data_IF_005568391422
#
_entry.id   IF_005568391422
#
_cell.length_a   1.000
_cell.length_b   1.000
_cell.length_c   1.000
_cell.angle_alpha   90.00
_cell.angle_beta   90.00
_cell.angle_gamma   90.00
#
_symmetry.space_group_name_H-M   'P 1'
#
loop_
_entity.id
_entity.type
_entity.pdbx_description
1 polymer ?
#
# COMPACT_ATOMS: atom_id res chain seq x y z
N UNK A 1 28.98 11.09 -4.01
CA UNK A 1 27.98 9.26 -3.78
C UNK A 1 26.53 10.48 -3.63
N UNK A 2 25.67 9.92 -4.84
CA UNK A 2 24.04 10.43 -4.25
C UNK A 2 23.86 9.81 -3.12
N UNK A 3 23.07 10.49 -2.41
CA UNK A 3 22.74 10.24 -0.83
C UNK A 3 21.75 8.98 -0.77
N UNK A 4 21.66 8.16 0.29
CA UNK A 4 20.92 7.09 0.60
C UNK A 4 19.66 7.48 0.98
N UNK A 5 18.28 7.15 0.44
CA UNK A 5 17.19 7.54 0.97
C UNK A 5 16.11 6.84 0.93
N UNK A 6 15.29 6.18 1.96
CA UNK A 6 14.17 4.93 1.66
C UNK A 6 13.13 5.64 2.32
N UNK A 7 11.72 5.59 1.27
CA UNK A 7 10.65 5.76 1.51
C UNK A 7 9.88 4.68 1.66
N UNK A 8 9.13 4.48 3.30
CA UNK A 8 8.61 3.41 3.93
C UNK A 8 7.26 3.48 4.29
N UNK A 9 6.14 3.19 2.90
CA UNK A 9 4.98 3.06 3.45
C UNK A 9 4.35 1.95 4.31
N UNK A 10 3.66 1.99 5.51
CA UNK A 10 2.26 1.37 5.50
C UNK A 10 1.28 1.08 4.82
N UNK A 11 0.91 0.00 4.65
CA UNK A 11 -0.40 -0.86 4.06
C UNK A 11 -1.59 -0.12 4.11
N UNK A 12 -2.35 -0.40 4.54
CA UNK A 12 -3.82 -0.23 5.71
C UNK A 12 -3.83 0.76 5.67
N UNK A 13 -4.56 1.48 5.90
CA UNK A 13 -5.46 2.85 6.07
C UNK A 13 -4.29 3.82 5.33
N UNK A 14 -3.26 3.86 5.05
CA UNK A 14 -1.31 4.47 4.83
C UNK A 14 -1.99 4.75 3.07
N UNK A 15 -1.71 3.51 2.43
CA UNK A 15 -1.62 2.85 0.96
C UNK A 15 -3.20 2.88 0.28
N UNK A 16 -3.75 2.75 1.34
CA UNK A 16 -5.64 2.37 0.67
C UNK A 16 -6.28 1.55 2.06
N UNK A 17 -7.65 1.71 1.75
CA UNK A 17 -8.37 1.00 2.65
C UNK A 17 -8.74 -0.50 1.70
N UNK A 18 -8.83 -1.26 2.57
CA UNK A 18 -8.68 -2.84 2.08
C UNK A 18 -9.80 -3.49 2.73
N UNK A 19 -10.29 -3.60 3.81
CA UNK A 19 -11.28 -4.32 4.36
C UNK A 19 -12.30 -4.84 3.57
N UNK A 20 -13.02 -3.82 3.22
CA UNK A 20 -14.64 -4.19 2.57
C UNK A 20 -14.20 -5.44 1.47
N UNK A 21 -13.16 -4.71 0.53
CA UNK A 21 -12.85 -5.56 -0.85
C UNK A 21 -12.09 -6.81 -0.62
N UNK A 22 -11.58 -7.14 0.61
CA UNK A 22 -11.31 -8.26 1.42
C UNK A 22 -12.38 -9.21 1.61
N UNK A 23 -13.17 -8.72 2.55
CA UNK A 23 -14.55 -9.65 2.11
C UNK A 23 -15.27 -9.84 1.03
N UNK A 24 -15.22 -8.93 -0.19
CA UNK A 24 -15.83 -9.28 -1.09
C UNK A 24 -15.08 -10.44 -1.78
N UNK A 25 -13.74 -10.16 -1.78
CA UNK A 25 -13.03 -10.84 -2.56
C UNK A 25 -13.20 -12.59 -1.74
N UNK A 26 -13.13 -12.70 -0.83
CA UNK A 26 -13.16 -13.96 -0.29
C UNK A 26 -14.84 -14.68 -0.39
N UNK A 27 -15.70 -13.67 -1.04
CA UNK A 27 -17.04 -14.21 -1.58
C UNK A 27 -17.04 -14.32 -2.59
N UNK A 28 -16.09 -13.83 -3.83
CA UNK A 28 -15.82 -14.13 -5.29
C UNK A 28 -15.17 -15.43 -5.00
N UNK A 29 -13.97 -15.77 -4.08
CA UNK A 29 -13.20 -17.03 -4.02
C UNK A 29 -13.92 -18.41 -4.12
N UNK A 30 -15.41 -17.87 -2.77
CA UNK A 30 -16.27 -18.90 -2.14
C UNK A 30 -17.26 -18.92 -3.62
N UNK A 31 -17.86 -18.34 -4.35
CA UNK A 31 -18.59 -18.90 -5.20
C UNK A 31 -17.36 -19.58 -6.53
N UNK A 32 -16.41 -19.13 -7.15
CA UNK A 32 -14.95 -19.61 -7.29
C UNK A 32 -15.05 -21.02 -7.14
N UNK A 33 -15.48 -21.55 -5.88
CA UNK A 33 -14.57 -22.59 -5.13
C UNK A 33 -12.95 -22.55 -5.19
N UNK A 34 -12.63 -21.65 -5.27
CA UNK A 34 -11.16 -21.39 -5.01
C UNK A 34 -10.62 -19.99 -5.31
N UNK A 35 -9.32 -19.92 -4.91
CA UNK A 35 -8.54 -18.81 -5.15
C UNK A 35 -8.52 -18.00 -6.22
N UNK A 36 -8.84 -16.93 -6.27
CA UNK A 36 -8.44 -16.27 -7.49
C UNK A 36 -6.84 -16.28 -8.08
N UNK A 37 -6.68 -16.10 -9.41
CA UNK A 37 -5.82 -16.42 -10.39
C UNK A 37 -4.97 -14.72 -9.94
N UNK A 38 -3.91 -14.28 -9.63
CA UNK A 38 -2.91 -13.16 -9.99
C UNK A 38 -4.03 -12.06 -11.25
N UNK A 39 -4.02 -12.56 -12.07
CA UNK A 39 -4.78 -11.79 -13.10
C UNK A 39 -6.30 -11.07 -12.80
N UNK A 40 -7.01 -12.37 -12.50
CA UNK A 40 -8.49 -12.05 -11.69
C UNK A 40 -8.19 -11.43 -10.66
N UNK A 41 -7.04 -11.04 -9.74
CA UNK A 41 -7.19 -10.38 -8.63
C UNK A 41 -6.84 -8.72 -8.98
N UNK A 42 -6.05 -8.70 -9.61
CA UNK A 42 -5.72 -7.80 -10.91
C UNK A 42 -6.88 -7.03 -11.58
N UNK A 43 -7.84 -7.33 -12.10
CA UNK A 43 -9.24 -6.99 -12.38
C UNK A 43 -9.97 -7.19 -11.26
N UNK A 44 -10.25 -7.52 -10.75
CA UNK A 44 -10.87 -7.44 -9.02
C UNK A 44 -10.31 -5.71 -8.48
N UNK A 45 -9.41 -5.71 -8.21
CA UNK A 45 -9.04 -4.60 -7.97
C UNK A 45 -9.09 -3.37 -8.66
N UNK A 46 -9.07 -3.27 -9.96
CA UNK A 46 -9.45 -2.50 -11.05
C UNK A 46 -11.15 -1.81 -10.96
N UNK A 47 -11.78 -3.07 -10.58
CA UNK A 47 -13.46 -2.63 -10.16
C UNK A 47 -13.18 -1.53 -9.09
N UNK A 48 -12.79 -1.85 -8.15
CA UNK A 48 -12.81 -1.01 -6.72
C UNK A 48 -11.48 -0.05 -6.46
N UNK A 49 -11.17 0.38 -7.72
CA UNK A 49 -9.91 1.40 -7.86
C UNK A 49 -10.05 2.44 -6.75
N UNK A 50 -11.01 3.14 -5.68
CA UNK A 50 -11.38 3.55 -4.81
C UNK A 50 -10.71 3.71 -3.55
N UNK A 51 -10.51 2.31 -3.48
CA UNK A 51 -9.59 1.60 -2.30
C UNK A 51 -8.35 2.16 -1.66
N UNK A 52 -7.52 2.61 -2.96
CA UNK A 52 -6.29 3.58 -2.78
C UNK A 52 -6.65 4.59 -2.26
N UNK A 53 -5.96 5.17 -1.66
CA UNK A 53 -5.61 6.72 -1.04
C UNK A 53 -5.66 7.51 -1.88
N UNK A 54 -6.11 8.56 -2.22
CA UNK A 54 -6.17 9.75 -3.30
C UNK A 54 -4.48 10.24 -3.44
N UNK A 55 -4.02 10.11 -4.26
CA UNK A 55 -2.81 10.43 -5.02
C UNK A 55 -1.89 9.54 -4.82
N UNK A 56 -2.08 8.45 -4.73
CA UNK A 56 -0.98 7.07 -4.23
C UNK A 56 -0.19 6.95 -5.43
N UNK A 57 -1.23 6.65 -6.90
CA UNK A 57 -0.34 6.48 -7.77
C UNK A 57 0.40 7.98 -8.33
N UNK A 58 -0.08 8.49 -7.84
CA UNK A 58 0.89 9.92 -8.51
C UNK A 58 2.74 9.82 -7.54
N UNK A 59 2.33 9.48 -6.51
CA UNK A 59 3.19 9.32 -5.24
C UNK A 59 4.60 8.41 -5.99
N UNK A 60 3.36 7.26 -6.32
CA UNK A 60 3.73 5.98 -7.07
C UNK A 60 5.20 6.00 -8.28
N UNK A 61 4.24 6.70 -9.47
CA UNK A 61 5.00 7.29 -10.70
C UNK A 61 5.95 8.50 -10.08
N UNK A 62 5.93 8.88 -9.32
CA UNK A 62 6.94 10.44 -8.77
C UNK A 62 8.42 9.56 -8.44
N UNK A 63 8.26 8.43 -7.07
CA UNK A 63 9.11 7.56 -7.24
C UNK A 63 9.65 7.17 -7.99
N UNK A 64 9.03 6.30 -8.87
CA UNK A 64 9.65 5.31 -10.19
C UNK A 64 10.68 6.47 -10.74
N UNK A 65 10.08 7.46 -11.47
CA UNK A 65 10.91 8.79 -11.65
C UNK A 65 12.10 8.78 -11.21
N UNK A 66 12.02 9.19 -9.65
CA UNK A 66 12.95 9.52 -8.99
C UNK A 66 14.05 8.22 -8.33
N UNK A 67 13.54 7.04 -8.48
CA UNK A 67 14.36 5.55 -8.63
C UNK A 67 15.11 5.36 -9.65
N UNK A 68 14.79 5.63 -11.01
CA UNK A 68 15.09 5.97 -12.06
C UNK A 68 16.91 6.55 -12.40
N UNK A 69 16.76 7.73 -11.74
CA UNK A 69 18.13 8.76 -11.04
C UNK A 69 18.41 8.12 -10.38
N UNK A 70 18.61 7.67 -8.91
CA UNK A 70 18.92 7.50 -7.81
C UNK A 70 18.86 6.13 -7.40
N UNK A 71 20.03 5.05 -8.13
CA UNK A 71 19.55 3.79 -7.55
C UNK A 71 19.44 3.35 -6.06
N UNK A 72 19.93 4.15 -5.65
CA UNK A 72 20.43 4.28 -3.95
C UNK A 72 19.09 4.64 -3.27
N UNK A 73 17.61 4.89 -3.90
CA UNK A 73 16.64 5.30 -3.41
C UNK A 73 16.03 4.23 -3.35
N UNK A 74 15.26 3.86 -1.63
CA UNK A 74 15.08 2.76 -1.48
C UNK A 74 13.23 2.36 -1.23
N UNK A 75 12.42 2.09 -1.54
CA UNK A 75 11.12 1.65 -1.34
C UNK A 75 10.58 0.42 -0.72
N UNK A 76 9.59 0.87 0.13
CA UNK A 76 9.22 -0.42 1.11
C UNK A 76 7.81 -0.26 1.34
N UNK A 77 7.18 -1.51 1.73
CA UNK A 77 5.73 -1.79 2.70
C UNK A 77 6.64 -2.55 3.95
N UNK A 78 6.01 -1.29 5.16
CA UNK A 78 6.25 -2.53 6.32
C UNK A 78 4.94 -1.95 6.87
N UNK A 79 4.55 -3.41 7.07
CA UNK A 79 2.99 -3.60 7.39
C UNK A 79 2.87 -4.69 8.75
N UNK A 80 1.53 -4.13 9.63
CA UNK A 80 1.29 -5.24 10.64
C UNK A 80 -0.03 -6.04 9.93
N UNK A 81 -0.48 -5.77 9.12
CA UNK A 81 -1.16 -6.66 8.31
C UNK A 81 -1.14 -8.44 8.91
N UNK A 82 -2.30 -8.83 9.47
CA UNK A 82 -2.38 -9.98 9.72
C UNK A 82 -2.95 -11.15 8.67
N UNK A 83 -3.43 -10.51 7.65
CA UNK A 83 -4.23 -11.32 6.45
C UNK A 83 -2.94 -12.35 5.95
N UNK A 84 -3.46 -13.27 5.14
CA UNK A 84 -2.58 -14.13 4.47
C UNK A 84 -1.01 -13.38 3.55
N UNK A 85 0.31 -13.71 3.62
CA UNK A 85 1.12 -13.15 3.19
C UNK A 85 0.84 -12.76 1.58
N UNK A 86 0.06 -13.59 0.97
CA UNK A 86 -0.43 -13.48 -0.19
C UNK A 86 -0.86 -12.16 -0.65
N UNK A 87 -1.68 -12.08 0.30
CA UNK A 87 -2.88 -10.11 -0.24
C UNK A 87 -1.69 -9.48 0.22
N UNK A 88 -0.83 -8.89 0.73
CA UNK A 88 -0.06 -7.65 0.67
C UNK A 88 1.43 -7.77 -0.39
N UNK A 89 1.26 -8.93 -0.92
CA UNK A 89 1.87 -9.52 -2.31
C UNK A 89 1.28 -9.35 -3.25
N UNK A 90 0.48 -9.35 -3.64
CA UNK A 90 -0.75 -9.02 -4.47
C UNK A 90 -1.22 -7.72 -4.85
N UNK A 91 -1.13 -7.13 -3.84
CA UNK A 91 -1.25 -5.47 -4.01
C UNK A 91 -0.06 -5.18 -4.44
N UNK A 92 1.36 -5.15 -3.62
CA UNK A 92 2.54 -4.64 -4.12
C UNK A 92 2.71 -4.91 -5.77
N UNK A 93 2.41 -6.09 -6.39
CA UNK A 93 2.13 -6.08 -7.68
C UNK A 93 1.26 -5.87 -8.38
N UNK A 94 0.15 -5.85 -8.05
CA UNK A 94 -1.01 -4.78 -8.92
C UNK A 94 -0.70 -3.72 -9.06
N UNK A 95 0.10 -2.63 -7.83
CA UNK A 95 0.53 -1.34 -7.81
C UNK A 95 1.88 -1.53 -9.23
N UNK A 96 2.92 -2.14 -8.84
CA UNK A 96 3.81 -2.77 -9.71
C UNK A 96 3.23 -2.59 -11.72
N UNK A 97 2.30 -3.64 -11.45
CA UNK A 97 1.23 -3.67 -12.85
C UNK A 97 1.32 -1.86 -13.29
N UNK A 98 0.40 -1.56 -12.41
CA UNK A 98 -0.58 -0.27 -13.09
C UNK A 98 0.60 0.61 -12.94
N UNK A 99 1.68 0.89 -13.01
CA UNK A 99 2.69 2.06 -13.23
C UNK A 99 3.51 1.46 -13.75
N UNK A 100 3.84 0.25 -14.56
CA UNK A 100 4.79 -0.50 -15.45
C UNK A 100 6.33 -0.22 -14.79
N UNK A 101 6.16 -0.71 -13.61
CA UNK A 101 7.62 -0.63 -12.36
C UNK A 101 7.84 -1.31 -11.38
N UNK A 102 8.83 -2.39 -11.11
CA UNK A 102 9.33 -2.95 -10.45
C UNK A 102 10.16 -1.84 -8.81
N UNK A 103 9.07 -1.36 -8.54
CA UNK A 103 8.92 0.04 -7.26
C UNK A 103 9.71 -0.52 -6.29
N UNK A 104 8.82 -1.49 -5.53
CA UNK A 104 9.25 -1.96 -4.15
C UNK A 104 10.25 -2.81 -4.55
N UNK A 105 11.37 -2.45 -3.37
CA UNK A 105 12.30 -3.42 -3.07
C UNK A 105 12.29 -4.41 -1.96
N UNK A 106 11.35 -4.03 -0.87
CA UNK A 106 11.07 -5.23 0.14
C UNK A 106 9.58 -4.87 0.66
N UNK A 107 8.94 -6.02 0.85
CA UNK A 107 7.60 -5.83 1.95
C UNK A 107 7.84 -6.70 3.29
N UNK A 108 7.76 -5.82 4.28
CA UNK A 108 7.73 -6.11 5.25
C UNK A 108 6.79 -6.37 5.82
N UNK A 109 6.47 -7.84 5.79
CA UNK A 109 4.56 -8.24 6.51
C UNK A 109 4.64 -7.87 8.36
N UNK A 110 3.53 -8.64 9.12
CA UNK A 110 3.30 -9.19 10.39
C UNK A 110 4.61 -10.14 10.87
N UNK A 111 4.98 -9.81 12.21
CA UNK A 111 6.04 -10.50 12.66
C UNK A 111 5.71 -12.03 12.56
N UNK A 112 4.53 -12.47 13.55
CA UNK A 112 3.60 -13.60 13.24
C UNK A 112 2.11 -13.32 13.10
N UNK A 113 1.74 -14.59 13.19
CA UNK A 113 -0.04 -14.71 12.81
C UNK A 113 -0.05 -15.75 13.14
N UNK A 114 -1.22 -15.90 14.57
CA UNK A 114 -0.96 -17.10 15.59
C UNK A 114 0.20 -17.75 15.55
N UNK A 115 0.52 -18.87 15.25
CA UNK A 115 1.80 -20.00 15.31
C UNK A 115 2.72 -19.77 14.21
N UNK A 116 2.39 -19.21 12.72
CA UNK A 116 3.14 -19.03 12.06
C UNK A 116 3.71 -17.65 11.48
N UNK A 117 5.54 -17.78 11.30
CA UNK A 117 6.22 -16.85 11.64
C UNK A 117 6.11 -16.41 10.05
N UNK A 118 5.94 -14.93 10.03
CA UNK A 118 5.98 -14.22 8.68
C UNK A 118 6.88 -13.49 8.16
N UNK A 119 7.71 -12.72 9.25
CA UNK A 119 8.97 -12.74 8.86
C UNK A 119 9.98 -12.58 10.32
N UNK A 120 11.00 -13.75 9.71
CA UNK A 120 11.58 -13.64 11.20
C UNK A 120 13.15 -12.76 10.92
N UNK A 121 12.99 -11.83 10.56
CA UNK A 121 14.10 -10.92 10.68
C UNK A 121 13.11 -9.64 11.77
N UNK A 122 11.94 -9.93 12.03
CA UNK A 122 11.61 -9.28 13.13
C UNK A 122 11.39 -9.51 14.82
N UNK A 123 11.69 -8.70 15.74
CA UNK A 123 11.60 -9.27 16.53
C UNK A 123 10.32 -9.02 17.73
N UNK A 124 9.46 -8.23 16.81
CA UNK A 124 8.05 -7.95 17.53
C UNK A 124 6.92 -7.21 16.82
N UNK A 125 5.73 -7.44 17.33
CA UNK A 125 4.55 -7.53 16.77
C UNK A 125 4.47 -5.58 15.92
N UNK A 126 5.83 -5.02 17.22
CA UNK A 126 5.80 -3.33 16.66
C UNK A 126 6.63 -2.93 15.48
N UNK A 127 6.12 -2.10 15.27
CA UNK A 127 6.68 -1.41 13.93
C UNK A 127 8.20 -0.54 14.64
N UNK A 128 9.75 -1.09 14.65
CA UNK A 128 10.60 -0.70 15.15
C UNK A 128 11.62 -0.10 13.99
N UNK A 129 12.54 0.64 14.29
CA UNK A 129 13.81 1.34 13.70
C UNK A 129 14.52 0.39 13.42
N UNK A 130 14.79 -0.81 14.08
CA UNK A 130 15.63 -1.92 14.23
C UNK A 130 15.11 -2.96 13.37
N UNK A 131 13.61 -3.12 13.36
CA UNK A 131 13.40 -4.08 12.56
C UNK A 131 13.26 -3.79 11.05
N UNK A 132 13.50 -2.21 10.90
CA UNK A 132 13.07 -1.85 9.98
C UNK A 132 14.45 -1.97 8.83
N UNK A 133 15.37 -2.01 9.57
CA UNK A 133 16.93 -1.30 9.03
C UNK A 133 17.05 -3.21 8.34
N UNK A 134 16.91 -4.09 9.56
CA UNK A 134 16.95 -5.53 9.26
C UNK A 134 16.37 -5.90 8.54
N UNK A 135 14.88 -6.08 8.73
CA UNK A 135 14.58 -6.49 7.00
C UNK A 135 14.89 -5.87 5.89
N UNK A 136 14.47 -4.51 5.98
CA UNK A 136 14.89 -3.84 4.73
C UNK A 136 16.23 -4.03 3.67
N UNK A 137 16.94 -4.41 5.06
CA UNK A 137 18.71 -4.43 4.21
C UNK A 137 18.82 -2.92 4.19
N UNK A 138 18.29 -2.01 5.09
CA UNK A 138 19.13 -0.59 4.87
C UNK A 138 20.15 -0.53 6.15
N UNK A 139 20.93 0.11 5.82
CA UNK A 139 22.22 0.93 6.57
C UNK A 139 21.73 1.83 7.22
N UNK A 140 22.03 2.17 8.50
CA UNK A 140 22.23 3.20 9.78
C UNK A 140 21.96 4.83 8.75
N UNK A 141 22.69 4.78 7.81
CA UNK A 141 22.99 6.04 6.53
C UNK A 141 21.78 6.25 6.19
N UNK A 142 20.96 5.68 5.67
CA UNK A 142 19.79 5.72 5.35
C UNK A 142 19.03 7.19 5.73
N UNK A 143 18.61 8.12 5.22
CA UNK A 143 17.42 8.86 5.30
C UNK A 143 15.97 8.58 5.15
N UNK A 144 15.11 8.09 6.10
CA UNK A 144 13.91 7.35 5.92
C UNK A 144 13.14 8.90 5.63
N UNK A 145 11.89 8.82 5.01
CA UNK A 145 10.47 9.25 5.14
C UNK A 145 9.57 7.43 5.72
N UNK A 146 9.00 8.15 6.85
CA UNK A 146 8.33 6.76 6.57
C UNK A 146 6.99 7.03 7.07
N UNK A 147 5.67 6.88 6.37
CA UNK A 147 4.65 6.75 6.13
C UNK A 147 3.53 6.27 7.00
N UNK A 148 2.62 6.26 7.95
CA UNK A 148 1.92 5.49 8.65
C UNK A 148 0.84 6.36 9.08
N UNK A 149 -0.58 5.73 9.26
CA UNK A 149 -1.71 6.55 9.94
C UNK A 149 -1.58 6.12 11.34
N UNK A 150 -0.99 5.30 11.90
CA UNK A 150 -0.41 5.00 13.52
C UNK A 150 0.73 5.92 14.13
N UNK A 151 0.48 5.80 15.40
CA UNK A 151 2.01 6.65 15.83
C UNK A 151 2.65 5.78 16.24
N UNK A 152 4.24 5.38 16.24
CA UNK A 152 5.41 4.57 16.30
C UNK A 152 5.91 4.91 17.30
N UNK A 153 6.34 4.89 18.52
CA UNK A 153 7.06 5.70 19.26
C UNK A 153 8.70 5.13 18.42
N UNK A 154 8.57 3.93 18.57
CA UNK A 154 9.77 2.99 18.17
C UNK A 154 10.59 3.42 16.84
N UNK A 155 9.75 4.08 16.05
CA UNK A 155 10.38 5.14 14.21
C UNK A 155 10.74 6.28 14.72
N UNK A 156 10.72 6.81 15.98
CA UNK A 156 11.18 8.23 16.01
C UNK A 156 12.44 8.21 16.61
N UNK A 157 13.29 8.44 15.70
CA UNK A 157 14.89 8.49 15.50
C UNK A 157 15.23 9.45 14.43
N UNK A 158 16.41 10.08 15.02
CA UNK A 158 16.76 11.43 14.16
C UNK A 158 17.41 10.93 12.29
N UNK A 159 17.18 9.51 12.11
CA UNK A 159 17.63 9.33 10.50
C UNK A 159 16.16 9.30 10.26
N UNK A 160 14.81 9.13 10.80
CA UNK A 160 13.33 8.74 10.43
C UNK A 160 12.77 10.30 10.08
N UNK A 161 12.31 10.85 8.81
CA UNK A 161 11.26 11.57 9.16
C UNK A 161 9.85 10.99 8.92
N UNK A 162 9.22 11.23 10.62
CA UNK A 162 7.77 10.30 10.31
C UNK A 162 6.88 11.14 9.27
N UNK A 163 6.07 11.15 8.64
CA UNK A 163 4.92 11.42 8.22
C UNK A 163 3.74 10.78 8.46
N UNK A 164 3.09 10.94 9.54
CA UNK A 164 2.19 10.78 10.27
C UNK A 164 1.09 11.23 9.35
N UNK A 165 0.07 10.27 8.62
CA UNK A 165 -0.78 10.35 7.70
C UNK A 165 -2.26 10.62 8.41
N UNK A 166 -3.39 11.27 8.02
CA UNK A 166 -4.92 10.79 8.51
C UNK A 166 -5.17 9.03 7.85
N UNK A 167 -5.75 8.64 8.75
CA UNK A 167 -6.12 7.27 8.35
C UNK A 167 -7.35 7.48 7.23
N UNK A 168 -6.87 6.78 6.29
CA UNK A 168 -7.52 6.71 4.66
C UNK A 168 -9.13 5.40 5.38
N UNK A 169 -10.00 6.27 4.97
CA UNK A 169 -11.03 5.19 4.81
C UNK A 169 -12.33 5.45 4.16
N UNK A 170 -12.40 4.57 3.19
CA UNK A 170 -14.07 4.25 2.57
C UNK A 170 -14.29 3.28 2.40
N UNK A 171 -15.91 3.56 3.09
CA UNK A 171 -16.55 2.60 3.35
C UNK A 171 -18.20 2.20 2.17
N UNK A 172 -18.32 1.60 1.45
CA UNK A 172 -19.66 1.58 0.75
C UNK A 172 -20.42 0.46 1.12
N UNK A 173 -21.87 0.40 0.79
CA UNK A 173 -23.07 -0.55 0.84
C UNK A 173 -22.38 -1.47 0.52
N UNK A 174 -22.50 -3.25 0.95
CA UNK A 174 -21.89 -4.46 -0.04
C UNK A 174 -22.97 -4.53 -0.85
N UNK A 175 -24.24 -4.56 -1.37
CA UNK A 175 -25.39 -4.27 -2.36
C UNK A 175 -24.59 -3.49 -3.52
N UNK A 176 -24.09 -2.02 -3.16
CA UNK A 176 -23.26 -1.38 -4.13
C UNK A 176 -21.96 -2.15 -4.60
N UNK A 177 -21.18 -2.83 -3.38
CA UNK A 177 -20.33 -3.08 -4.02
C UNK A 177 -20.31 -4.44 -5.01
N UNK A 178 -21.04 -5.34 -4.99
CA UNK A 178 -21.77 -6.27 -5.80
C UNK A 178 -22.11 -6.17 -7.13
N UNK A 179 -22.84 -5.24 -7.23
CA UNK A 179 -23.72 -4.28 -7.96
C UNK A 179 -22.48 -3.66 -8.91
N UNK A 180 -21.85 -3.47 -8.31
CA UNK A 180 -20.62 -2.44 -9.05
C UNK A 180 -19.93 -3.96 -9.96
N UNK A 181 -19.26 -5.24 -8.72
CA UNK A 181 -18.85 -6.21 -9.33
C UNK A 181 -19.44 -6.96 -10.74
N UNK A 182 -20.71 -7.21 -10.64
CA UNK A 182 -21.75 -7.50 -11.51
C UNK A 182 -21.48 -6.87 -13.08
N UNK A 183 -21.27 -5.34 -12.83
CA UNK A 183 -21.77 -4.67 -13.68
C UNK A 183 -20.25 -4.93 -14.27
N UNK A 184 -19.37 -5.42 -13.94
CA UNK A 184 -17.77 -6.08 -14.33
C UNK A 184 -17.46 -7.18 -14.76
N UNK A 185 -16.54 -6.92 -15.94
CA UNK A 185 -16.01 -8.34 -16.45
C UNK A 185 -15.88 -9.68 -14.85
N UNK A 186 -15.66 -9.27 -14.09
CA UNK A 186 -15.80 -10.34 -12.87
C UNK A 186 -17.00 -11.46 -13.06
N UNK A 187 -18.00 -10.65 -13.31
CA UNK A 187 -19.20 -11.21 -13.81
C UNK A 187 -19.07 -12.67 -14.17
N UNK A 188 -18.67 -12.16 -15.75
CA UNK A 188 -17.82 -13.71 -16.96
C UNK A 188 -17.16 -14.33 -16.11
N UNK A 189 -16.48 -14.64 -15.08
CA UNK A 189 -15.26 -15.11 -14.87
C UNK A 189 -16.74 -16.51 -13.82
N UNK A 190 -17.27 -15.57 -13.15
CA UNK A 190 -18.57 -16.52 -11.94
C UNK A 190 -19.43 -17.31 -12.85
N UNK A 191 -19.91 -16.26 -13.94
CA UNK A 191 -21.16 -17.22 -15.01
C UNK A 191 -20.48 -18.38 -15.33
N UNK A 192 -19.19 -18.33 -16.04
CA UNK A 192 -18.57 -19.57 -16.47
C UNK A 192 -18.36 -20.79 -15.51
N UNK A 193 -17.82 -20.25 -13.93
CA UNK A 193 -17.62 -21.86 -13.02
C UNK A 193 -19.44 -21.55 -13.04
N UNK A 194 -20.21 -20.83 -12.63
CA UNK A 194 -21.56 -21.75 -12.33
C UNK A 194 -22.26 -22.30 -13.02
N UNK A 195 -21.41 -21.54 -14.52
CA UNK A 195 -22.55 -22.36 -15.62
C UNK A 195 -24.14 -22.15 -15.73
N UNK A 196 -24.31 -21.06 -14.95
CA UNK A 196 -25.25 -20.16 -15.24
C UNK A 196 -25.41 -18.86 -15.36
N UNK A 197 -26.08 -18.62 -16.25
CA UNK A 197 -26.49 -17.23 -16.45
C UNK A 197 -27.71 -16.80 -15.96
N UNK A 198 -28.26 -17.17 -14.82
CA UNK A 198 -28.76 -16.57 -13.97
C UNK A 198 -28.10 -15.13 -12.67
N UNK A 199 -27.84 -14.74 -13.03
CA UNK A 199 -27.54 -13.41 -12.39
C UNK A 199 -27.69 -13.12 -11.37
N UNK A 200 -29.07 -13.26 -10.45
CA UNK A 200 -29.98 -13.41 -9.06
C UNK A 200 -29.21 -14.25 -8.39
N UNK A 201 -28.95 -15.69 -8.62
CA UNK A 201 -28.24 -16.45 -7.95
C UNK A 201 -27.03 -16.33 -8.11
N UNK A 202 -25.89 -15.82 -8.89
CA UNK A 202 -24.62 -15.39 -8.54
C UNK A 202 -24.61 -14.24 -7.26
N UNK A 203 -25.77 -13.20 -7.59
CA UNK A 203 -26.00 -11.86 -6.16
C UNK A 203 -25.98 -12.93 -4.56
N UNK A 204 -26.96 -13.79 -4.72
CA UNK A 204 -27.39 -14.04 -3.69
C UNK A 204 -26.45 -15.10 -3.22
N UNK A 205 -25.38 -15.99 -3.42
CA UNK A 205 -24.09 -16.72 -3.32
C UNK A 205 -23.29 -15.47 -3.00
N UNK A 206 -22.87 -14.31 -3.41
CA UNK A 206 -21.87 -13.52 -2.56
C UNK A 206 -22.46 -12.43 -1.63
N UNK A 207 -23.77 -12.39 -1.04
CA UNK A 207 -24.25 -11.97 0.24
C UNK A 207 -24.41 -13.09 0.57
N UNK A 208 -24.99 -14.36 0.01
CA UNK A 208 -24.45 -15.61 1.95
C UNK A 208 -23.48 -15.40 2.04
N UNK A 209 -22.38 -15.76 1.11
CA UNK A 209 -20.87 -15.25 1.97
C UNK A 209 -20.64 -14.31 2.56
N UNK A 210 -20.56 -12.99 2.35
CA UNK A 210 -20.63 -11.79 2.54
C UNK A 210 -21.63 -11.70 3.97
N UNK A 211 -21.78 -12.13 4.39
CA UNK A 211 -22.95 -12.77 5.48
C UNK A 211 -22.62 -13.47 6.96
N UNK A 212 -21.15 -14.44 6.38
CA UNK A 212 -20.68 -15.34 7.67
C UNK A 212 -19.36 -14.31 8.04
N UNK A 213 -19.09 -13.22 7.20
CA UNK A 213 -17.80 -12.21 7.28
C UNK A 213 -18.03 -11.46 9.11
N UNK A 214 -17.21 -11.78 9.89
CA UNK A 214 -17.06 -11.40 10.82
C UNK A 214 -17.10 -9.74 10.57
N UNK A 215 -16.34 -9.18 9.83
CA UNK A 215 -16.32 -8.00 9.44
C UNK A 215 -17.47 -7.28 8.96
N UNK A 216 -18.69 -8.06 9.03
CA UNK A 216 -20.19 -7.17 8.22
C UNK A 216 -20.63 -6.60 9.27
N UNK A 217 -20.61 -6.64 10.73
CA UNK A 217 -20.82 -6.34 11.81
C UNK A 217 -20.27 -5.08 12.05
N UNK A 218 -19.06 -4.52 11.89
CA UNK A 218 -18.54 -3.31 11.89
C UNK A 218 -18.40 -2.26 11.40
N UNK A 219 -19.32 -2.50 10.19
CA UNK A 219 -19.35 -1.48 8.82
C UNK A 219 -20.64 -0.36 9.00
N UNK A 220 -19.98 0.95 8.39
CA UNK A 220 -21.19 1.68 8.60
C UNK A 220 -20.50 2.48 7.42
N UNK A 221 -21.59 2.95 6.42
CA UNK A 221 -21.74 3.24 5.19
C UNK A 221 -21.19 4.64 5.74
N UNK A 222 -19.98 4.86 5.74
CA UNK A 222 -19.14 6.37 5.53
C UNK A 222 -17.65 6.74 4.37
N UNK A 223 -17.85 7.19 3.87
CA UNK A 223 -17.30 8.00 2.97
C UNK A 223 -16.48 9.24 3.50
N UNK A 224 -14.99 8.92 3.66
CA UNK A 224 -13.65 10.32 3.99
C UNK A 224 -14.22 11.72 3.37
N UNK A 225 -14.79 12.37 3.85
CA UNK A 225 -15.08 13.77 2.41
C UNK A 225 -13.83 14.83 2.14
N UNK A 226 -12.87 14.00 3.33
CA UNK A 226 -11.90 15.15 3.16
C UNK A 226 -10.17 14.20 3.20
N UNK A 227 -9.88 14.13 2.50
CA UNK A 227 -8.60 12.97 2.24
C UNK A 227 -7.08 14.04 1.92
N UNK A 228 -6.74 14.51 2.68
CA UNK A 228 -5.55 15.39 3.05
C UNK A 228 -3.89 14.53 1.88
N UNK A 229 -4.15 15.24 0.73
CA UNK A 229 -2.94 14.69 -0.36
C UNK A 229 -1.55 14.75 0.44
N UNK A 230 -0.89 13.51 0.41
CA UNK A 230 0.25 13.44 0.64
C UNK A 230 1.52 13.48 0.08
N UNK A 231 1.10 13.67 -1.48
CA UNK A 231 2.27 13.93 -2.47
C UNK A 231 3.46 15.23 -2.50
N UNK A 232 3.06 16.26 -1.82
CA UNK A 232 3.85 17.15 -1.64
C UNK A 232 4.44 17.04 -0.44
N UNK A 233 4.37 16.34 0.44
CA UNK A 233 5.10 15.97 1.47
C UNK A 233 6.44 15.08 1.44
N UNK A 234 5.96 13.62 0.07
CA UNK A 234 6.59 13.12 -0.45
C UNK A 234 7.87 13.68 -1.27
N UNK A 235 7.93 14.48 -2.40
CA UNK A 235 8.47 15.62 -2.99
C UNK A 235 9.42 16.24 -2.25
N UNK A 236 8.62 17.03 -1.31
CA UNK A 236 9.45 17.52 -0.59
C UNK A 236 10.84 17.09 0.00
N UNK A 237 10.66 15.79 0.96
CA UNK A 237 11.44 14.76 1.05
C UNK A 237 12.78 14.34 0.06
N UNK A 238 11.24 14.09 -0.84
CA UNK A 238 12.85 13.54 -1.94
C UNK A 238 14.12 14.73 -2.64
N UNK A 239 13.14 15.90 -2.74
CA UNK A 239 13.43 17.34 -3.30
C UNK A 239 14.51 17.91 -3.08
N UNK A 240 14.60 18.18 -1.16
CA UNK A 240 15.16 19.02 0.12
C UNK A 240 16.65 18.07 0.18
N UNK A 241 16.82 16.57 -0.08
CA UNK A 241 17.88 16.31 0.01
C UNK A 241 18.37 16.05 -1.68
N UNK A 242 18.17 16.76 -2.40
CA UNK A 242 18.61 16.79 -4.10
C UNK A 242 19.69 18.18 -4.04
N UNK A 243 19.32 18.77 -3.04
CA UNK A 243 19.55 20.41 -3.42
C UNK A 243 21.70 19.49 -3.01
N UNK A 244 22.40 20.12 -3.65
CA UNK A 244 23.50 20.19 -3.71
C UNK A 244 24.09 21.54 -3.32
N UNK A 245 24.30 21.83 -2.41
CA UNK A 245 24.51 23.09 -1.67
C UNK A 245 25.67 23.43 -3.01
N UNK A 246 25.49 24.43 -3.84
CA UNK A 246 26.04 25.63 -4.54
C UNK A 246 27.16 26.04 -3.46
N UNK A 247 28.80 25.56 -3.80
CA UNK A 247 29.83 26.42 -3.24
C UNK A 247 29.53 27.82 -3.12
N UNK A 248 29.38 29.16 -2.79
CA UNK A 248 29.73 30.18 -2.52
C UNK A 248 31.27 30.22 -3.25
N UNK A 249 31.83 30.28 -4.39
CA UNK A 249 32.96 30.96 -4.35
C UNK A 249 33.10 32.48 -4.57
N UNK A 250 33.82 32.37 -3.33
CA UNK A 250 34.28 33.83 -3.01
C UNK A 250 34.77 34.67 -3.87
N UNK A 251 34.88 35.31 -4.31
CA UNK A 251 35.57 35.91 -5.41
C UNK A 251 36.48 37.18 -4.62
N UNK A 252 37.52 36.11 -4.21
CA UNK A 252 38.65 37.46 -3.95
C UNK A 252 38.85 38.94 -4.89
N UNK A 253 38.18 39.97 -4.42
CA UNK A 253 38.47 40.87 -4.86
C UNK A 253 39.52 41.49 -4.77
N UNK A 254 40.98 41.14 -5.50
CA UNK A 254 42.08 42.20 -5.75
C UNK A 254 41.99 43.25 -5.36
N UNK A 255 42.29 43.91 -4.34
CA UNK A 255 42.99 45.48 -4.60
C UNK A 255 44.10 46.03 -4.85
N UNK A 256 43.64 46.39 -6.14
CA UNK A 256 45.44 46.90 -6.70
C UNK A 256 45.32 48.60 -6.19
N UNK A 257 46.26 48.58 -5.32
CA UNK A 257 47.38 49.71 -5.29
C UNK A 257 47.63 50.32 -6.23
#
# INVERSE_FOLDING_TARGET
MKRKQAVVFDLDKTIGFFTQIAVVMEAVEDVLEREMKLQEFFDFLDVYSHVFRPDMFKIFNYLKKQKKRNKELKVLIYTNNIGPKSWVMNIRKYIEKKINYKLFDKVIPAWKVGKEIYESNRTTHNKTYADLLRCGKLSKNYNILFLDDLDHEQMRVDKVTYLLVKKYRYDERFEKLIDTLMKSKMKDIMVKKIKCNNEELIEMKLIASIKKSFYMKEMKNFKQAIVPKVYPKVKKFIDSNNKTRKRRTSKRKTIKK
#
